data_IF_627298888712
#
_entry.id   IF_627298888712
#
_cell.length_a   1.000
_cell.length_b   1.000
_cell.length_c   1.000
_cell.angle_alpha   90.00
_cell.angle_beta   90.00
_cell.angle_gamma   90.00
#
_symmetry.space_group_name_H-M   'P 1'
#
loop_
_entity.id
_entity.type
_entity.pdbx_description
1 polymer ?
#
# COMPACT_ATOMS: atom_id res chain seq x y z
N UNK A 1 7.37 -28.28 51.48
CA UNK A 1 7.83 -26.89 51.47
C UNK A 1 9.75 -27.39 50.89
N UNK A 2 9.42 -25.96 49.70
CA UNK A 2 11.07 -25.14 49.86
C UNK A 2 12.61 -25.58 49.98
N UNK A 3 13.27 -25.37 49.17
CA UNK A 3 13.04 -24.25 48.07
C UNK A 3 13.95 -24.37 47.42
N UNK A 4 13.98 -23.55 45.97
CA UNK A 4 15.16 -22.85 45.26
C UNK A 4 16.31 -22.02 46.05
N UNK A 5 17.63 -21.43 45.41
CA UNK A 5 17.92 -21.40 44.21
C UNK A 5 19.21 -22.21 43.93
N UNK A 6 20.27 -22.37 42.72
CA UNK A 6 21.32 -22.40 42.92
C UNK A 6 21.16 -21.20 41.61
N UNK A 7 22.34 -20.07 42.30
CA UNK A 7 22.93 -19.20 41.53
C UNK A 7 24.30 -19.15 40.99
N UNK A 8 24.68 -18.64 39.83
CA UNK A 8 26.04 -18.07 38.86
C UNK A 8 27.19 -18.42 39.42
N UNK A 9 28.27 -18.71 38.49
CA UNK A 9 28.42 -17.69 37.23
C UNK A 9 29.70 -18.11 36.57
N UNK A 10 29.76 -17.63 35.63
CA UNK A 10 31.09 -17.80 34.38
C UNK A 10 31.42 -18.80 33.46
N UNK A 11 31.66 -18.10 32.61
CA UNK A 11 31.97 -17.21 31.04
C UNK A 11 32.45 -17.53 29.75
N UNK A 12 32.64 -16.48 29.04
CA UNK A 12 33.67 -16.58 27.82
C UNK A 12 32.52 -17.37 26.92
N UNK A 13 31.63 -16.45 25.64
CA UNK A 13 32.42 -16.03 24.64
C UNK A 13 33.17 -17.07 23.24
N UNK A 14 33.16 -17.02 22.01
CA UNK A 14 32.73 -15.98 21.12
C UNK A 14 32.85 -16.29 19.52
N UNK A 15 31.33 -16.33 18.69
CA UNK A 15 32.05 -16.07 17.41
C UNK A 15 31.01 -15.38 16.68
N UNK A 16 30.47 -14.14 17.25
CA UNK A 16 29.55 -13.31 15.83
C UNK A 16 30.64 -12.82 15.01
N UNK A 17 31.02 -13.47 14.05
CA UNK A 17 31.48 -12.97 12.71
C UNK A 17 31.22 -11.58 12.80
N UNK A 18 32.38 -10.34 12.65
CA UNK A 18 32.31 -9.20 12.00
C UNK A 18 33.00 -9.22 10.52
N UNK A 19 31.49 -9.56 9.64
CA UNK A 19 31.55 -9.54 8.56
C UNK A 19 32.17 -7.92 7.86
N UNK A 20 33.65 -7.81 7.48
CA UNK A 20 33.19 -6.52 7.48
C UNK A 20 32.38 -5.79 6.83
N UNK A 21 31.87 -4.55 6.98
CA UNK A 21 30.96 -3.98 5.79
C UNK A 21 30.99 -3.78 4.48
N UNK A 22 32.45 -3.71 3.88
CA UNK A 22 32.55 -3.91 2.59
C UNK A 22 32.39 -4.83 2.27
N UNK A 23 32.34 -6.09 2.42
CA UNK A 23 31.98 -7.46 1.91
C UNK A 23 30.24 -8.13 1.65
N UNK A 24 29.42 -7.28 2.96
CA UNK A 24 28.57 -6.88 2.69
C UNK A 24 27.59 -6.40 1.87
N UNK A 25 28.48 -4.69 1.90
CA UNK A 25 27.78 -3.95 0.53
C UNK A 25 27.44 -4.95 -0.55
N UNK A 26 29.08 -5.42 -0.78
CA UNK A 26 29.52 -6.08 -2.36
C UNK A 26 28.27 -7.39 -2.56
N UNK A 27 28.08 -7.50 -1.50
CA UNK A 27 27.19 -8.87 -1.70
C UNK A 27 25.33 -8.47 -1.93
N UNK A 28 25.42 -7.10 -1.38
CA UNK A 28 24.45 -6.62 -1.72
C UNK A 28 24.06 -5.64 -3.24
N UNK A 29 25.37 -5.34 -3.93
CA UNK A 29 25.52 -4.76 -5.21
C UNK A 29 25.38 -6.12 -5.97
N UNK A 30 23.74 -6.68 -7.16
CA UNK A 30 23.17 -6.56 -8.18
C UNK A 30 24.19 -6.47 -9.21
N UNK A 31 24.72 -6.86 -10.12
CA UNK A 31 25.57 -6.82 -11.00
C UNK A 31 24.56 -7.12 -12.64
N UNK A 32 23.57 -7.24 -12.49
CA UNK A 32 22.20 -7.73 -13.12
C UNK A 32 22.31 -6.68 -14.41
N UNK A 33 22.52 -7.24 -15.50
CA UNK A 33 22.28 -6.32 -16.58
C UNK A 33 21.02 -6.08 -16.77
N UNK A 34 19.94 -5.02 -16.55
CA UNK A 34 18.88 -4.74 -16.90
C UNK A 34 18.88 -4.43 -18.70
N UNK A 35 19.21 -5.24 -19.24
CA UNK A 35 18.96 -5.40 -20.54
C UNK A 35 17.77 -5.86 -21.53
N UNK A 36 16.77 -6.48 -20.66
CA UNK A 36 15.24 -6.56 -21.13
C UNK A 36 14.13 -5.10 -20.85
N UNK A 37 14.88 -4.69 -22.29
CA UNK A 37 13.38 -3.79 -22.30
C UNK A 37 12.00 -4.72 -22.10
N UNK A 38 11.43 -3.90 -20.91
CA UNK A 38 9.67 -4.23 -20.75
C UNK A 38 9.04 -5.22 -21.29
N UNK A 39 8.91 -6.29 -20.93
CA UNK A 39 8.55 -7.48 -21.95
C UNK A 39 7.27 -6.87 -23.02
N UNK A 40 7.39 -6.90 -23.86
CA UNK A 40 5.75 -6.72 -25.10
C UNK A 40 4.70 -7.12 -24.42
N UNK A 41 4.44 -6.91 -23.76
CA UNK A 41 3.08 -6.75 -23.09
C UNK A 41 2.17 -7.54 -24.12
N UNK A 42 2.50 -9.58 -23.90
CA UNK A 42 1.87 -10.15 -24.78
C UNK A 42 1.74 -10.01 -26.25
N UNK A 43 3.06 -10.66 -26.46
CA UNK A 43 3.21 -10.57 -28.28
C UNK A 43 1.64 -11.04 -28.88
N UNK A 44 0.78 -11.90 -28.93
CA UNK A 44 -0.32 -12.36 -29.17
C UNK A 44 -1.34 -11.33 -29.14
N UNK A 45 -2.31 -10.99 -29.54
CA UNK A 45 -3.29 -10.15 -30.13
C UNK A 45 -4.00 -11.27 -29.49
N UNK A 46 -4.84 -11.65 -28.61
CA UNK A 46 -5.85 -12.28 -27.61
C UNK A 46 -7.00 -10.79 -28.34
N UNK A 47 -7.88 -11.91 -29.20
CA UNK A 47 -8.99 -11.14 -29.39
C UNK A 47 -9.91 -10.65 -28.63
N UNK A 48 -9.98 -9.34 -28.51
CA UNK A 48 -10.81 -8.91 -26.91
C UNK A 48 -10.03 -8.10 -26.66
N UNK A 49 -8.90 -8.61 -26.10
CA UNK A 49 -7.90 -7.76 -25.32
C UNK A 49 -7.47 -6.47 -25.78
N UNK A 50 -6.77 -6.52 -27.24
CA UNK A 50 -6.53 -5.10 -27.44
C UNK A 50 -7.95 -4.11 -27.74
N UNK A 51 -8.69 -4.31 -27.80
CA UNK A 51 -9.94 -3.62 -27.55
C UNK A 51 -10.47 -2.76 -26.22
N UNK A 52 -9.58 -3.26 -25.30
CA UNK A 52 -10.06 -2.78 -23.95
C UNK A 52 -8.86 -2.28 -23.47
N UNK A 53 -7.17 -2.42 -24.20
CA UNK A 53 -5.88 -2.02 -23.83
C UNK A 53 -6.50 -0.62 -24.63
N UNK A 54 -6.17 1.04 -23.56
CA UNK A 54 -6.98 2.16 -24.14
C UNK A 54 -6.31 2.77 -25.21
N UNK A 55 -6.43 2.25 -26.27
CA UNK A 55 -5.66 2.58 -27.85
C UNK A 55 -5.31 4.43 -27.47
N UNK A 56 -5.46 5.26 -26.68
CA UNK A 56 -4.96 5.97 -26.46
C UNK A 56 -4.16 6.21 -25.06
N UNK A 57 -3.05 6.33 -24.86
CA UNK A 57 -2.95 6.60 -23.42
C UNK A 57 -4.02 7.90 -23.06
N UNK A 58 -4.75 7.31 -21.78
CA UNK A 58 -5.54 8.50 -21.30
C UNK A 58 -5.04 9.32 -20.48
N UNK A 59 -4.58 10.49 -20.74
CA UNK A 59 -3.60 11.53 -20.35
C UNK A 59 -2.67 10.70 -19.23
N UNK A 60 -1.21 11.57 -20.58
CA UNK A 60 -0.41 11.54 -19.10
C UNK A 60 -0.01 12.36 -18.61
N UNK A 61 -0.84 12.65 -18.04
CA UNK A 61 -1.29 13.85 -16.95
C UNK A 61 -1.30 12.91 -15.39
N UNK A 62 -0.32 13.40 -14.41
CA UNK A 62 -0.42 12.31 -13.07
C UNK A 62 -1.18 12.18 -12.76
N UNK A 63 -1.92 11.21 -11.91
CA UNK A 63 -3.17 11.31 -11.68
C UNK A 63 -3.40 12.16 -10.36
N UNK A 64 -4.50 12.37 -10.20
CA UNK A 64 -5.01 13.38 -9.20
C UNK A 64 -4.15 13.53 -7.80
N UNK A 65 -4.15 12.11 -7.12
CA UNK A 65 -3.56 11.54 -6.11
C UNK A 65 -1.90 12.08 -6.37
N UNK A 66 -1.09 12.00 -7.14
CA UNK A 66 0.00 12.20 -7.51
C UNK A 66 0.58 14.13 -7.51
N UNK A 67 -0.70 14.64 -7.75
CA UNK A 67 -0.79 16.21 -7.38
C UNK A 67 -0.03 16.48 -5.59
N UNK A 68 0.85 17.55 -5.77
CA UNK A 68 1.25 17.98 -4.38
C UNK A 68 0.14 18.32 -3.87
N UNK A 69 0.21 18.76 -2.30
CA UNK A 69 -0.50 19.41 -1.26
C UNK A 69 -0.98 20.73 -2.15
N UNK A 70 -2.30 20.75 -2.54
CA UNK A 70 -3.48 21.89 -2.73
C UNK A 70 -3.20 22.64 -1.74
N UNK A 71 -3.42 24.56 -1.97
CA UNK A 71 -3.73 25.00 -0.71
C UNK A 71 -5.09 25.00 0.27
N UNK A 72 -5.31 24.24 -0.15
CA UNK A 72 -6.43 23.52 0.60
C UNK A 72 -6.07 22.41 1.39
N UNK A 73 -5.22 21.60 1.35
CA UNK A 73 -5.28 20.66 2.00
C UNK A 73 -3.80 21.58 3.22
N UNK A 74 -2.79 22.17 2.70
CA UNK A 74 -2.59 23.37 3.85
C UNK A 74 -2.98 23.56 5.07
N UNK A 75 -4.20 24.13 4.54
CA UNK A 75 -5.03 25.11 5.10
C UNK A 75 -5.75 24.08 5.79
N UNK A 76 -6.13 22.86 5.70
CA UNK A 76 -6.48 21.63 6.51
C UNK A 76 -5.93 20.95 7.73
N UNK A 77 -4.04 21.31 7.01
CA UNK A 77 -3.72 20.64 8.44
C UNK A 77 -3.23 21.75 9.26
N UNK A 78 -3.18 22.85 8.87
CA UNK A 78 -2.99 24.33 9.85
C UNK A 78 -3.84 24.18 10.65
N UNK A 79 -5.50 23.61 9.94
CA UNK A 79 -6.59 23.23 11.17
C UNK A 79 -6.46 22.64 12.23
N UNK A 80 -6.05 21.22 11.99
CA UNK A 80 -6.17 20.14 12.59
C UNK A 80 -5.01 20.68 13.78
N UNK A 81 -3.58 21.08 13.16
CA UNK A 81 -2.76 21.47 13.78
C UNK A 81 -2.72 22.24 15.14
N UNK A 82 -3.52 23.17 15.09
CA UNK A 82 -4.63 23.97 15.92
C UNK A 82 -5.30 23.76 16.64
N UNK A 83 -5.80 22.49 16.61
CA UNK A 83 -6.94 22.30 17.83
C UNK A 83 -6.03 21.22 19.05
N UNK A 84 -6.75 21.52 19.93
CA UNK A 84 -6.17 20.75 21.18
C UNK A 84 -6.15 19.38 20.99
N UNK A 85 -5.73 18.70 22.08
CA UNK A 85 -5.73 17.23 22.12
C UNK A 85 -6.81 16.45 21.82
N UNK A 86 -7.93 17.37 23.17
CA UNK A 86 -9.43 16.68 22.91
C UNK A 86 -10.19 17.14 21.89
N UNK A 87 -10.12 18.10 21.24
CA UNK A 87 -10.16 18.24 19.81
C UNK A 87 -9.85 17.34 18.66
N UNK A 88 -8.56 17.07 18.53
CA UNK A 88 -7.99 16.07 18.22
C UNK A 88 -8.80 14.48 17.83
N UNK A 89 -8.94 14.75 19.09
CA UNK A 89 -9.39 13.46 19.55
C UNK A 89 -10.80 12.61 18.88
N UNK A 90 -11.31 14.07 19.02
CA UNK A 90 -13.05 14.44 18.67
C UNK A 90 -13.37 13.90 17.11
N UNK A 91 -12.33 14.76 16.75
CA UNK A 91 -12.24 14.58 14.88
C UNK A 91 -11.75 13.15 14.29
N UNK A 92 -10.99 12.95 14.74
CA UNK A 92 -10.75 11.37 14.63
C UNK A 92 -11.67 10.39 14.92
N UNK A 93 -13.13 10.44 15.66
CA UNK A 93 -14.06 9.67 16.42
C UNK A 93 -14.87 10.37 14.79
N UNK A 94 -15.30 11.43 14.50
CA UNK A 94 -16.21 11.38 13.68
C UNK A 94 -15.79 11.04 12.12
N UNK A 95 -14.18 11.05 12.23
CA UNK A 95 -13.64 10.22 11.09
C UNK A 95 -14.14 8.93 11.29
N UNK A 96 -13.37 7.93 12.11
CA UNK A 96 -14.27 6.51 11.45
C UNK A 96 -15.57 6.59 11.77
N UNK A 97 -16.52 7.28 12.70
CA UNK A 97 -18.17 7.03 12.30
C UNK A 97 -18.49 7.17 11.03
N UNK A 98 -17.85 8.61 10.29
CA UNK A 98 -18.00 8.54 8.84
C UNK A 98 -17.61 7.67 8.14
N UNK A 99 -16.30 6.95 8.23
CA UNK A 99 -15.73 5.91 7.41
C UNK A 99 -16.44 4.63 7.56
N UNK A 100 -16.72 4.27 8.74
CA UNK A 100 -18.02 3.11 9.19
C UNK A 100 -19.37 3.37 8.60
N UNK A 101 -20.09 4.58 8.49
CA UNK A 101 -21.10 4.74 7.67
C UNK A 101 -20.88 4.70 5.99
N UNK A 102 -20.18 4.91 5.91
CA UNK A 102 -19.86 4.75 4.07
C UNK A 102 -19.90 3.44 3.71
N UNK A 103 -18.47 2.48 4.89
CA UNK A 103 -18.65 0.94 4.60
C UNK A 103 -20.04 0.77 4.54
N UNK A 104 -20.62 0.89 4.89
CA UNK A 104 -22.12 0.14 5.13
C UNK A 104 -23.22 0.30 3.94
N UNK A 105 -23.08 1.88 3.62
CA UNK A 105 -23.30 2.13 2.31
C UNK A 105 -22.89 1.70 0.84
N UNK A 106 -21.52 1.33 1.04
CA UNK A 106 -21.08 0.77 -0.49
C UNK A 106 -21.26 -0.87 -0.27
N UNK A 107 -21.06 -1.08 0.93
CA UNK A 107 -21.14 -2.73 0.90
C UNK A 107 -22.70 -3.15 0.70
N UNK A 108 -23.86 -2.13 1.01
CA UNK A 108 -25.10 -2.48 0.37
C UNK A 108 -25.44 -1.83 -0.90
N UNK A 109 -24.57 -1.01 -1.66
CA UNK A 109 -24.45 -0.72 -2.81
C UNK A 109 -23.87 -1.88 -3.96
N UNK A 110 -22.47 -2.76 -3.29
CA UNK A 110 -21.97 -3.51 -3.91
C UNK A 110 -23.01 -5.26 -4.03
N UNK A 111 -24.19 -5.04 -2.92
CA UNK A 111 -25.28 -6.12 -2.76
C UNK A 111 -25.81 -5.82 -3.86
N UNK A 112 -26.78 -4.63 -4.38
CA UNK A 112 -26.99 -4.59 -4.68
C UNK A 112 -26.87 -4.07 -6.31
N UNK A 113 -25.69 -3.88 -6.65
CA UNK A 113 -24.60 -4.45 -7.87
C UNK A 113 -25.07 -5.83 -8.67
N UNK A 114 -24.42 -6.60 -7.28
CA UNK A 114 -24.15 -8.31 -7.86
C UNK A 114 -25.57 -8.76 -8.08
N UNK A 115 -26.91 -8.27 -7.38
CA UNK A 115 -27.83 -8.74 -7.92
C UNK A 115 -28.89 -8.39 -8.62
N UNK A 116 -28.25 -6.85 -9.39
CA UNK A 116 -28.76 -6.22 -10.85
C UNK A 116 -27.90 -6.62 -11.79
N UNK A 117 -26.83 -7.62 -11.41
CA UNK A 117 -25.76 -8.31 -12.71
C UNK A 117 -24.97 -7.67 -13.52
N UNK A 118 -24.71 -6.22 -12.66
CA UNK A 118 -24.55 -5.11 -13.72
C UNK A 118 -22.72 -5.58 -13.71
N UNK A 119 -21.83 -6.50 -12.87
CA UNK A 119 -20.48 -7.21 -13.01
C UNK A 119 -20.62 -8.26 -13.64
N UNK A 120 -21.75 -9.14 -14.46
CA UNK A 120 -21.93 -10.38 -15.14
C UNK A 120 -21.02 -9.80 -16.55
N UNK A 121 -20.30 -10.25 -16.77
CA UNK A 121 -19.73 -9.98 -18.33
C UNK A 121 -20.70 -11.09 -19.46
N UNK A 122 -20.89 -10.30 -20.29
CA UNK A 122 -21.74 -10.45 -21.92
C UNK A 122 -21.19 -11.47 -22.52
N UNK A 123 -21.25 -12.53 -22.05
CA UNK A 123 -20.66 -13.80 -23.33
C UNK A 123 -21.90 -13.36 -24.53
N UNK A 124 -21.22 -12.95 -25.27
CA UNK A 124 -21.67 -13.05 -26.53
C UNK A 124 -20.86 -13.86 -27.20
N UNK A 125 -22.07 -14.63 -28.31
CA UNK A 125 -21.64 -16.15 -28.70
C UNK A 125 -20.61 -15.50 -30.30
#
# INVERSE_FOLDING_TARGET
MAAKPTSQSSAEQTASADIPLTCLEESLLSFEKLDRASPELWPEQIPGVSEFAPLQSPSQSPPSWNSGLTKDDMNFIQQLGSLSTIGLIMEVKKLHDVAYQLGLEEAKEMTRGKYLNIFSRKNRP
#
